data_IF_211196861592
#
_entry.id   IF_211196861592
#
_cell.length_a   1.000
_cell.length_b   1.000
_cell.length_c   1.000
_cell.angle_alpha   90.00
_cell.angle_beta   90.00
_cell.angle_gamma   90.00
#
_symmetry.space_group_name_H-M   'P 1'
#
loop_
_entity.id
_entity.type
_entity.pdbx_description
1 polymer ?
#
# COMPACT_ATOMS: atom_id res chain seq x y z
N UNK A 1 -6.36 9.81 -16.84
CA UNK A 1 -5.66 8.83 -15.88
C UNK A 1 -6.51 7.49 -16.36
N UNK A 2 -5.29 6.35 -16.69
CA UNK A 2 -5.58 5.10 -17.15
C UNK A 2 -6.32 4.76 -15.93
N UNK A 3 -6.31 3.15 -16.62
CA UNK A 3 -7.18 2.16 -15.60
C UNK A 3 -5.83 1.35 -14.51
N UNK A 4 -4.20 1.31 -15.77
CA UNK A 4 -3.10 1.04 -15.25
C UNK A 4 -2.58 2.28 -14.06
N UNK A 5 -3.27 3.95 -13.90
CA UNK A 5 -2.79 4.53 -13.10
C UNK A 5 -3.50 4.31 -12.23
N UNK A 6 -4.52 4.47 -12.26
CA UNK A 6 -5.88 4.28 -11.26
C UNK A 6 -5.23 2.67 -10.00
N UNK A 7 -4.84 1.71 -10.69
CA UNK A 7 -4.28 0.53 -10.06
C UNK A 7 -3.50 0.86 -9.30
N UNK A 8 -2.32 1.26 -9.99
CA UNK A 8 -0.89 1.57 -9.02
C UNK A 8 -1.24 2.69 -8.00
N UNK A 9 -2.30 3.58 -7.68
CA UNK A 9 -2.38 3.86 -6.91
C UNK A 9 -3.32 3.38 -5.53
N UNK A 10 -4.16 2.34 -6.30
CA UNK A 10 -4.68 1.65 -5.18
C UNK A 10 -4.10 0.83 -4.50
N UNK A 11 -2.93 0.09 -5.29
CA UNK A 11 -1.78 -0.77 -4.78
C UNK A 11 -0.74 -0.08 -3.36
N UNK A 12 -0.54 0.89 -3.77
CA UNK A 12 0.57 1.82 -3.36
C UNK A 12 -0.40 2.07 -2.30
N UNK A 13 -1.88 2.72 -1.98
CA UNK A 13 -2.55 2.56 -0.53
C UNK A 13 -2.69 1.89 0.19
N UNK A 14 -3.16 0.67 -0.67
CA UNK A 14 -2.92 -0.19 0.00
C UNK A 14 -2.03 -1.07 1.00
N UNK A 15 -0.30 -1.08 0.14
CA UNK A 15 0.66 -1.13 0.38
C UNK A 15 0.62 -0.21 1.73
N UNK A 16 0.55 0.74 1.97
CA UNK A 16 0.49 1.53 3.03
C UNK A 16 -0.11 1.03 4.38
N UNK A 17 -1.65 0.96 4.04
CA UNK A 17 -2.32 0.53 4.85
C UNK A 17 -1.76 -1.01 5.29
N UNK A 18 -1.58 -2.00 4.67
CA UNK A 18 -0.76 -2.97 5.59
C UNK A 18 0.24 -3.10 6.15
N UNK A 19 1.26 -1.78 5.54
CA UNK A 19 2.51 -1.90 6.10
C UNK A 19 2.03 -1.20 7.80
N UNK A 20 1.26 -0.14 8.14
CA UNK A 20 0.55 0.12 9.50
C UNK A 20 0.34 -1.00 10.24
N UNK A 21 -0.61 -1.34 9.03
CA UNK A 21 -0.89 -2.66 10.15
C UNK A 21 -0.22 -4.22 10.58
N UNK A 22 1.10 -4.16 9.89
CA UNK A 22 1.95 -4.94 10.41
C UNK A 22 3.08 -4.47 11.05
N UNK A 23 3.35 -3.04 11.21
CA UNK A 23 4.29 -2.23 12.01
C UNK A 23 3.63 -0.73 12.65
N UNK A 24 2.67 -1.69 13.53
CA UNK A 24 2.02 -0.41 14.42
C UNK A 24 3.57 0.46 14.70
N UNK A 25 2.71 1.79 14.75
CA UNK A 25 3.66 2.62 15.73
C UNK A 25 5.14 2.63 15.91
N UNK A 26 6.04 2.87 14.97
CA UNK A 26 7.18 2.88 15.39
C UNK A 26 7.61 4.54 16.03
N UNK A 27 7.58 4.47 17.39
CA UNK A 27 7.91 5.66 17.80
C UNK A 27 9.26 6.11 17.28
N UNK A 28 9.65 7.15 16.59
CA UNK A 28 11.67 7.12 16.57
C UNK A 28 12.18 7.63 17.80
N UNK A 29 13.06 6.64 18.27
CA UNK A 29 13.84 6.58 19.71
C UNK A 29 14.56 8.50 19.96
N UNK A 30 13.88 9.00 21.23
CA UNK A 30 14.77 10.64 20.66
C UNK A 30 15.62 10.44 21.27
N UNK A 31 16.79 9.11 21.20
CA UNK A 31 18.46 8.68 21.80
C UNK A 31 18.90 8.90 20.07
N UNK A 32 18.20 8.82 18.64
CA UNK A 32 18.87 8.51 17.80
C UNK A 32 18.78 9.74 17.02
N UNK A 33 19.88 10.07 15.79
CA UNK A 33 20.14 11.24 15.36
C UNK A 33 19.46 12.03 14.43
N UNK A 34 17.93 10.93 13.98
CA UNK A 34 16.97 11.22 13.67
C UNK A 34 15.80 11.73 14.20
N UNK A 35 15.86 11.29 15.47
CA UNK A 35 15.43 11.94 16.83
C UNK A 35 15.39 13.48 17.44
N UNK A 36 17.12 13.34 17.02
CA UNK A 36 17.19 14.59 17.91
C UNK A 36 16.96 15.41 16.83
N UNK A 37 17.44 15.19 15.50
CA UNK A 37 16.96 16.16 14.35
C UNK A 37 15.77 16.70 14.51
N UNK A 38 15.26 16.09 14.65
CA UNK A 38 13.79 16.29 15.37
C UNK A 38 13.12 17.16 15.77
N UNK A 39 13.64 16.73 17.36
CA UNK A 39 13.42 17.84 18.38
C UNK A 39 14.34 18.88 18.11
N UNK A 40 14.97 19.30 17.36
CA UNK A 40 16.06 20.36 16.76
C UNK A 40 14.74 21.16 15.97
N UNK A 41 13.82 20.70 15.19
CA UNK A 41 12.91 21.29 14.21
C UNK A 41 11.61 21.63 15.07
N UNK A 42 11.26 21.40 16.69
CA UNK A 42 10.35 21.40 17.47
C UNK A 42 9.20 20.49 17.04
N UNK A 43 9.75 19.17 16.32
CA UNK A 43 8.71 18.09 16.42
C UNK A 43 8.82 16.95 17.29
N UNK A 44 7.67 16.94 18.47
CA UNK A 44 7.26 16.35 19.24
C UNK A 44 7.38 14.61 18.89
N UNK A 45 8.62 14.19 18.85
CA UNK A 45 8.97 12.31 18.46
C UNK A 45 8.51 11.53 19.55
N UNK A 46 7.41 11.87 20.45
CA UNK A 46 7.16 10.68 21.28
C UNK A 46 5.46 10.51 20.42
N UNK A 47 5.02 11.78 19.83
CA UNK A 47 4.02 11.26 19.08
C UNK A 47 3.50 10.94 17.66
N UNK A 48 5.29 11.56 17.11
CA UNK A 48 4.79 11.29 15.93
C UNK A 48 5.15 9.25 15.08
N UNK A 49 3.85 9.89 14.22
CA UNK A 49 3.81 8.42 13.30
C UNK A 49 4.72 8.50 12.19
N UNK A 50 5.63 7.91 11.95
CA UNK A 50 6.28 8.08 10.89
C UNK A 50 5.54 7.83 9.22
N UNK A 51 4.96 6.52 9.43
CA UNK A 51 4.16 6.32 8.36
C UNK A 51 2.91 7.20 7.82
N UNK A 52 2.36 8.28 8.50
CA UNK A 52 1.58 9.28 8.22
C UNK A 52 2.34 10.59 7.75
N UNK A 53 3.52 10.76 8.43
CA UNK A 53 4.52 11.58 7.91
C UNK A 53 4.89 11.89 6.75
N UNK A 54 5.63 10.49 6.63
CA UNK A 54 6.65 10.03 5.59
C UNK A 54 5.39 9.37 4.42
N UNK A 55 4.24 9.07 4.29
CA UNK A 55 3.29 8.44 3.37
C UNK A 55 3.30 9.06 2.31
N UNK A 56 3.22 10.64 3.10
CA UNK A 56 3.22 11.84 1.49
C UNK A 56 4.63 11.45 1.05
N UNK A 57 5.63 11.37 1.12
CA UNK A 57 6.47 10.68 0.87
C UNK A 57 6.80 9.49 -0.32
N UNK A 58 6.52 8.91 0.42
CA UNK A 58 6.65 7.13 0.30
C UNK A 58 5.63 7.15 -1.03
N UNK A 59 4.48 7.38 -0.92
CA UNK A 59 3.53 7.46 -2.06
C UNK A 59 3.80 7.26 -3.34
N UNK A 60 4.51 8.60 -3.70
CA UNK A 60 5.15 8.87 -4.80
C UNK A 60 6.27 8.01 -5.51
N UNK A 61 7.54 7.76 -4.24
CA UNK A 61 8.53 6.50 -4.59
C UNK A 61 7.90 5.01 -4.91
N UNK A 62 6.89 4.72 -4.30
CA UNK A 62 6.38 3.18 -4.41
C UNK A 62 5.18 3.21 -5.87
N UNK A 63 4.70 4.12 -5.66
CA UNK A 63 4.18 4.38 -6.76
C UNK A 63 4.77 4.21 -8.70
N UNK A 64 6.07 4.93 -8.29
CA UNK A 64 7.22 5.02 -9.41
C UNK A 64 7.57 3.36 -9.66
N UNK A 65 7.96 2.58 -8.10
CA UNK A 65 8.52 1.72 -8.38
C UNK A 65 7.46 0.50 -8.95
N UNK A 66 6.28 0.72 -8.73
CA UNK A 66 5.13 -0.06 -8.80
C UNK A 66 4.98 -0.02 -11.18
N UNK A 67 4.83 0.88 -11.30
CA UNK A 67 4.29 1.91 -12.39
C UNK A 67 5.34 0.63 -13.82
N UNK A 68 6.34 0.72 -13.67
CA UNK A 68 7.12 0.06 -14.57
C UNK A 68 7.02 -1.32 -14.65
N UNK A 69 6.68 -2.56 -13.65
CA UNK A 69 6.27 -3.48 -13.61
C UNK A 69 4.58 -3.62 -14.26
N UNK A 70 3.52 -2.87 -13.65
CA UNK A 70 2.59 -2.79 -14.67
C UNK A 70 2.39 -2.80 -15.57
N UNK A 71 3.27 -1.54 -16.36
CA UNK A 71 3.19 -1.29 -17.80
C UNK A 71 3.87 -2.05 -18.31
N UNK A 72 4.59 -2.99 -17.88
CA UNK A 72 4.88 -4.59 -18.69
C UNK A 72 4.48 -4.96 -18.82
N UNK A 73 3.58 -5.80 -17.91
CA UNK A 73 2.30 -6.54 -17.79
C UNK A 73 1.01 -6.68 -18.32
N UNK A 74 0.80 -5.24 -18.36
CA UNK A 74 -0.70 -4.98 -18.47
C UNK A 74 -0.96 -3.94 -19.28
N UNK A 75 0.34 -2.82 -19.80
CA UNK A 75 0.71 -2.28 -21.25
C UNK A 75 -0.12 -2.52 -22.46
N UNK A 76 -0.45 -3.78 -22.74
CA UNK A 76 -1.09 -3.97 -23.89
C UNK A 76 -2.81 -3.99 -23.82
N UNK A 77 -3.51 -4.19 -22.44
CA UNK A 77 -4.58 -4.11 -22.37
C UNK A 77 -5.29 -2.89 -21.81
N UNK A 78 -6.93 -3.19 -22.39
CA UNK A 78 -7.94 -1.84 -22.27
C UNK A 78 -8.13 -1.61 -20.89
N UNK A 79 -8.31 -0.62 -20.72
CA UNK A 79 -8.50 0.13 -19.21
C UNK A 79 -9.50 -0.93 -18.70
N UNK A 80 -10.76 -1.37 -19.43
CA UNK A 80 -11.91 -2.35 -18.60
C UNK A 80 -11.13 -3.70 -18.57
N UNK A 81 -9.94 -4.30 -19.34
CA UNK A 81 -9.38 -5.65 -18.94
C UNK A 81 -8.79 -5.44 -17.94
N UNK A 82 -7.82 -3.90 -17.66
CA UNK A 82 -7.12 -4.35 -16.73
C UNK A 82 -7.98 -4.24 -15.67
N UNK A 83 -9.33 -3.50 -15.03
CA UNK A 83 -9.97 -3.32 -14.24
C UNK A 83 -10.50 -4.97 -13.90
N UNK A 84 -10.89 -5.65 -14.70
CA UNK A 84 -11.42 -6.77 -14.56
C UNK A 84 -10.32 -7.82 -14.11
N UNK A 85 -9.54 -7.66 -14.55
CA UNK A 85 -8.20 -8.82 -14.10
C UNK A 85 -7.70 -7.97 -12.26
N UNK A 86 -7.82 -7.09 -12.55
CA UNK A 86 -7.68 -6.45 -11.09
C UNK A 86 -8.44 -6.98 -9.80
N UNK A 87 -10.02 -7.00 -10.30
CA UNK A 87 -11.09 -7.25 -9.11
C UNK A 87 -10.67 -8.62 -9.29
N UNK A 88 -10.56 -9.87 -10.00
CA UNK A 88 -10.50 -11.36 -10.12
C UNK A 88 -9.30 -12.04 -9.25
N UNK A 89 -7.75 -10.96 -9.27
CA UNK A 89 -7.13 -11.06 -8.91
C UNK A 89 -7.50 -10.70 -6.75
N UNK A 90 -8.32 -9.66 -6.75
CA UNK A 90 -8.12 -9.72 -5.49
C UNK A 90 -9.27 -10.45 -4.94
N UNK A 91 -9.80 -10.68 -5.53
CA UNK A 91 -10.91 -12.13 -5.14
C UNK A 91 -9.98 -13.35 -4.58
N UNK A 92 -9.31 -13.76 -5.96
CA UNK A 92 -8.61 -15.25 -5.34
C UNK A 92 -7.91 -14.51 -4.18
N UNK A 93 -7.26 -13.66 -3.65
CA UNK A 93 -6.58 -13.70 -2.80
C UNK A 93 -7.36 -13.08 -1.00
N UNK A 94 -8.45 -12.81 -1.68
CA UNK A 94 -9.45 -12.51 -0.48
C UNK A 94 -9.77 -14.27 -0.44
N UNK A 95 -10.02 -15.17 -1.14
CA UNK A 95 -10.74 -16.37 -1.14
C UNK A 95 -9.23 -17.34 -0.26
N UNK A 96 -8.31 -16.75 -0.71
CA UNK A 96 -6.93 -17.74 -0.28
C UNK A 96 -6.86 -17.47 0.65
N UNK A 97 -7.04 -16.24 1.54
CA UNK A 97 -6.62 -15.48 2.59
C UNK A 97 -7.70 -16.26 4.15
N UNK A 98 -8.66 -15.88 3.16
CA UNK A 98 -10.26 -16.73 3.94
C UNK A 98 -9.97 -17.91 4.48
N UNK A 99 -9.44 -19.21 3.60
CA UNK A 99 -9.00 -20.52 3.61
C UNK A 99 -8.27 -20.81 4.98
N UNK A 100 -6.74 -20.10 4.80
CA UNK A 100 -5.77 -20.36 5.39
C UNK A 100 -5.52 -19.47 6.19
N UNK A 101 -6.12 -18.07 6.58
CA UNK A 101 -6.38 -16.60 7.32
C UNK A 101 -5.37 -15.94 7.23
N UNK A 102 -4.21 -16.13 6.14
CA UNK A 102 -3.02 -15.54 5.51
C UNK A 102 -2.88 -15.62 3.91
N UNK A 103 -2.14 -14.78 3.57
CA UNK A 103 -1.53 -14.70 2.56
C UNK A 103 0.07 -14.41 2.52
N UNK A 104 0.85 -15.34 2.26
CA UNK A 104 2.16 -14.87 2.24
C UNK A 104 2.70 -14.33 0.93
N UNK A 105 3.19 -12.77 1.15
CA UNK A 105 3.46 -12.27 -0.01
C UNK A 105 5.01 -11.39 0.77
N UNK A 106 6.14 -12.28 -0.56
CA UNK A 106 7.31 -11.88 -0.43
C UNK A 106 7.86 -11.89 0.67
N UNK A 107 7.69 -12.59 1.65
CA UNK A 107 7.61 -13.59 3.05
C UNK A 107 7.23 -13.12 3.48
N UNK A 108 6.27 -12.03 3.89
CA UNK A 108 5.68 -11.13 4.91
C UNK A 108 4.51 -11.69 4.55
N UNK A 109 3.52 -12.46 5.96
CA UNK A 109 2.26 -12.95 6.09
C UNK A 109 1.63 -11.77 6.56
N UNK A 110 0.04 -11.24 5.79
CA UNK A 110 -0.74 -10.23 5.49
C UNK A 110 -2.25 -11.28 5.62
N UNK A 111 -2.60 -10.65 7.10
CA UNK A 111 -3.45 -11.39 7.71
C UNK A 111 -5.33 -11.06 6.33
N UNK A 112 -5.99 -11.81 6.47
CA UNK A 112 -6.78 -11.54 5.62
C UNK A 112 -7.77 -10.38 5.22
N UNK A 113 -8.21 -9.72 6.48
CA UNK A 113 -8.36 -8.47 6.44
C UNK A 113 -8.49 -7.19 5.91
N UNK A 114 -6.54 -7.55 5.72
CA UNK A 114 -6.13 -6.23 4.72
C UNK A 114 -6.71 -6.75 3.07
N UNK A 115 -6.67 -8.08 2.94
CA UNK A 115 -7.89 -7.85 1.25
C UNK A 115 -8.66 -7.46 1.31
N UNK A 116 -9.75 -7.20 2.49
CA UNK A 116 -11.20 -6.98 2.31
C UNK A 116 -10.71 -5.41 1.84
N UNK A 117 -9.72 -4.78 3.08
CA UNK A 117 -9.31 -3.27 1.75
C UNK A 117 -8.96 -3.00 0.71
N UNK A 118 -8.36 -3.95 0.16
CA UNK A 118 -7.75 -3.69 -0.90
C UNK A 118 -9.21 -3.61 -2.18
N UNK A 119 -9.95 -4.58 -2.17
CA UNK A 119 -11.32 -4.63 -2.99
C UNK A 119 -12.23 -3.04 -2.69
N UNK A 120 -12.17 -3.02 -1.65
CA UNK A 120 -13.02 -1.72 -2.04
C UNK A 120 -12.04 -0.16 -2.11
N UNK A 121 -10.28 -0.04 -1.91
CA UNK A 121 -9.59 0.78 -2.33
C UNK A 121 -9.95 0.57 -3.77
N UNK A 122 -9.86 -0.58 -4.57
CA UNK A 122 -9.34 -0.91 -6.15
C UNK A 122 -10.89 -0.26 -6.49
N UNK A 123 -12.02 -0.46 -6.25
CA UNK A 123 -13.68 -0.52 -6.34
C UNK A 123 -13.50 1.51 -6.79
N UNK A 124 -13.48 2.02 -5.39
CA UNK A 124 -13.13 3.48 -5.19
C UNK A 124 -12.46 4.08 -6.30
N UNK A 125 -11.21 3.78 -6.52
CA UNK A 125 -10.38 4.07 -7.69
C UNK A 125 -10.57 3.88 -8.79
N UNK A 126 -11.36 3.01 -9.35
CA UNK A 126 -12.00 2.56 -10.44
C UNK A 126 -13.06 3.54 -10.84
N UNK A 127 -13.93 3.79 -10.44
CA UNK A 127 -15.20 5.02 -10.54
C UNK A 127 -14.61 6.17 -10.07
N UNK A 128 -13.78 6.22 -10.03
CA UNK A 128 -12.86 8.23 -10.10
C UNK A 128 -13.00 7.63 -11.71
#
# INVERSE_FOLDING_TARGET
MTSIDKLAEALTEWGMNVAKSVLPNVAIPQQSGIGSLMQMLGVDVRTYNIYDELGFLLKPTMRRLVMPTLNKYLGGMSDAEVEEMAMEYADAFVAQASEKGYVNLFGIQVGANAFDGLKEILTDKFNR
#
